data_IF_090730328006
#
_entry.id   IF_090730328006
#
_cell.length_a   1.000
_cell.length_b   1.000
_cell.length_c   1.000
_cell.angle_alpha   90.00
_cell.angle_beta   90.00
_cell.angle_gamma   90.00
#
_symmetry.space_group_name_H-M   'P 1'
#
loop_
_entity.id
_entity.type
_entity.pdbx_description
1 polymer ?
#
# COMPACT_ATOMS: atom_id res chain seq x y z
N UNK A 1 10.72 19.49 -20.81
CA UNK A 1 10.77 18.38 -19.91
C UNK A 1 9.25 18.04 -19.00
N UNK A 2 8.16 17.08 -19.52
CA UNK A 2 7.18 16.21 -18.32
C UNK A 2 7.96 16.25 -17.33
N UNK A 3 7.50 17.53 -16.19
CA UNK A 3 7.71 17.91 -14.66
C UNK A 3 8.03 16.82 -14.09
N UNK A 4 9.21 17.39 -13.06
CA UNK A 4 10.23 15.99 -12.68
C UNK A 4 9.09 15.41 -11.71
N UNK A 5 8.07 15.90 -11.10
CA UNK A 5 7.08 15.21 -9.94
C UNK A 5 5.55 15.14 -11.24
N UNK A 6 5.48 13.57 -11.47
CA UNK A 6 4.10 14.53 -12.02
C UNK A 6 2.89 14.30 -10.88
N UNK A 7 1.79 15.23 -11.38
CA UNK A 7 0.58 15.99 -10.23
C UNK A 7 -0.55 15.42 -11.02
N UNK A 8 -1.22 14.60 -10.16
CA UNK A 8 -2.95 14.58 -10.35
C UNK A 8 -3.62 15.58 -9.66
N UNK A 9 -4.36 16.08 -10.56
CA UNK A 9 -5.50 17.43 -9.59
C UNK A 9 -6.92 16.03 -9.95
N UNK A 10 -7.75 15.89 -8.49
CA UNK A 10 -8.80 15.92 -8.25
C UNK A 10 -10.42 16.47 -7.76
N UNK A 11 -11.30 16.19 -8.17
CA UNK A 11 -12.53 16.71 -7.37
C UNK A 11 -12.74 15.87 -6.21
N UNK A 12 -13.21 16.71 -5.38
CA UNK A 12 -13.66 15.99 -4.43
C UNK A 12 -15.06 16.37 -3.48
N UNK A 13 -15.90 15.71 -3.28
CA UNK A 13 -16.92 16.20 -2.59
C UNK A 13 -16.61 16.74 -1.47
N UNK A 14 -17.59 17.96 -1.11
CA UNK A 14 -17.66 18.64 -0.01
C UNK A 14 -17.85 18.06 1.20
N UNK A 15 -17.86 17.07 1.52
CA UNK A 15 -17.76 16.04 3.07
C UNK A 15 -16.18 15.31 2.88
N UNK A 16 -15.81 14.88 1.84
CA UNK A 16 -14.62 14.12 1.97
C UNK A 16 -13.42 14.88 1.83
N UNK A 17 -13.73 16.55 1.28
CA UNK A 17 -12.64 17.86 1.36
C UNK A 17 -12.36 18.02 2.88
N UNK A 18 -13.84 18.04 3.52
CA UNK A 18 -13.65 18.69 4.96
C UNK A 18 -13.10 17.68 5.81
N UNK A 19 -14.02 16.59 5.51
CA UNK A 19 -12.83 15.49 6.54
C UNK A 19 -11.37 15.38 6.09
N UNK A 20 -10.59 15.68 5.06
CA UNK A 20 -9.09 15.13 4.56
C UNK A 20 -8.40 16.46 5.45
N UNK A 21 -9.28 17.65 5.28
CA UNK A 21 -8.91 19.04 5.85
C UNK A 21 -9.07 19.08 7.23
N UNK A 22 -9.49 18.25 8.26
CA UNK A 22 -9.58 18.55 9.54
C UNK A 22 -8.36 17.58 10.01
N UNK A 23 -8.43 16.69 9.25
CA UNK A 23 -7.50 15.59 9.57
C UNK A 23 -5.82 15.94 9.60
N UNK A 24 -5.87 16.67 8.12
CA UNK A 24 -4.53 17.80 7.62
C UNK A 24 -4.06 18.74 9.19
N UNK A 25 -4.80 19.21 9.59
CA UNK A 25 -5.03 20.61 10.08
C UNK A 25 -4.53 19.91 12.04
N UNK A 26 -5.14 18.72 12.43
CA UNK A 26 -5.15 17.21 13.49
C UNK A 26 -3.90 16.95 13.62
N UNK A 27 -3.11 16.42 12.34
CA UNK A 27 -1.77 16.12 12.20
C UNK A 27 -0.79 17.34 11.98
N UNK A 28 -1.31 18.60 11.74
CA UNK A 28 0.11 19.23 11.81
C UNK A 28 0.55 19.15 10.35
N UNK A 29 -0.16 18.89 9.00
CA UNK A 29 0.43 18.22 8.30
C UNK A 29 -0.20 19.03 6.93
N UNK A 30 0.31 19.38 5.48
CA UNK A 30 -0.10 19.98 4.60
C UNK A 30 -1.24 18.91 3.82
N UNK A 31 -2.30 19.04 3.06
CA UNK A 31 -3.47 18.67 2.72
C UNK A 31 -2.68 17.86 1.06
N UNK A 32 -1.85 17.87 0.80
CA UNK A 32 -1.14 17.37 0.13
C UNK A 32 -0.31 16.71 0.06
N UNK A 33 0.34 16.64 1.39
CA UNK A 33 0.90 15.39 2.19
C UNK A 33 0.40 14.56 2.60
N UNK A 34 -0.87 15.08 3.28
CA UNK A 34 -1.91 13.82 3.80
C UNK A 34 -2.50 12.88 2.74
N UNK A 35 -2.99 13.68 1.49
CA UNK A 35 -3.75 13.37 0.55
C UNK A 35 -2.38 12.40 -0.25
N UNK A 36 -1.35 12.43 -0.53
CA UNK A 36 -0.43 11.98 -1.38
C UNK A 36 -0.20 10.29 -0.15
N UNK A 37 -0.01 10.69 1.25
CA UNK A 37 0.20 9.11 1.86
C UNK A 37 -0.72 8.54 2.11
N UNK A 38 -2.02 8.56 1.99
CA UNK A 38 -3.33 7.90 2.08
C UNK A 38 -3.49 7.37 0.58
N UNK A 39 -3.23 8.09 0.04
CA UNK A 39 -2.90 7.08 -1.95
C UNK A 39 -2.08 6.05 -1.79
N UNK A 40 -1.07 6.28 -1.23
CA UNK A 40 -0.25 5.25 -0.91
C UNK A 40 -0.85 4.43 -0.31
N UNK A 41 -1.18 4.39 1.10
CA UNK A 41 -1.89 3.77 1.64
C UNK A 41 -2.97 2.19 1.18
N UNK A 42 -3.62 3.63 0.45
CA UNK A 42 -4.95 2.66 -0.21
C UNK A 42 -4.11 1.55 -1.35
N UNK A 43 -3.12 1.97 -2.09
CA UNK A 43 -2.11 1.19 -2.78
C UNK A 43 -1.32 0.34 -2.20
N UNK A 44 -0.79 0.03 -1.09
CA UNK A 44 -0.31 -0.87 0.19
C UNK A 44 -1.58 -1.82 0.67
N UNK A 45 -3.01 -1.68 0.61
CA UNK A 45 -4.24 -2.26 1.00
C UNK A 45 -3.95 -3.36 -0.15
N UNK A 46 -3.97 -2.90 -1.35
CA UNK A 46 -4.33 -3.61 -2.79
C UNK A 46 -3.79 -4.38 -2.91
N UNK A 47 -1.84 -4.30 -2.92
CA UNK A 47 -0.88 -5.06 -2.94
C UNK A 47 -0.91 -5.87 -2.14
N UNK A 48 -1.56 -5.91 -1.09
CA UNK A 48 -1.39 -6.76 0.60
C UNK A 48 -2.27 -8.09 0.16
N UNK A 49 -3.57 -7.43 -0.75
CA UNK A 49 -4.82 -8.70 -1.22
C UNK A 49 -4.17 -9.24 -2.07
N UNK A 50 -3.32 -8.52 -2.91
CA UNK A 50 -3.02 -9.69 -4.69
C UNK A 50 -2.09 -10.35 -3.60
N UNK A 51 -0.45 -9.87 -2.59
CA UNK A 51 0.09 -11.00 -2.20
C UNK A 51 -0.47 -11.99 -1.63
N UNK A 52 -1.54 -11.83 -0.96
CA UNK A 52 -2.00 -13.03 0.10
C UNK A 52 -3.14 -14.04 -0.60
N UNK A 53 -3.65 -13.16 -1.52
CA UNK A 53 -4.43 -14.08 -2.94
C UNK A 53 -2.88 -15.11 -3.51
N UNK A 54 -1.74 -14.57 -3.90
CA UNK A 54 -0.77 -14.98 -4.36
C UNK A 54 -0.13 -16.13 -3.21
N UNK A 55 0.08 -15.87 -2.04
CA UNK A 55 0.09 -16.86 -0.79
C UNK A 55 -0.52 -17.81 -1.20
N UNK A 56 -2.21 -17.78 -0.73
CA UNK A 56 -2.96 -19.00 -0.93
C UNK A 56 -2.50 -19.71 -1.85
N UNK A 57 -2.65 -19.24 -3.15
CA UNK A 57 -2.33 -20.15 -4.30
C UNK A 57 -0.68 -21.09 -3.96
N UNK A 58 0.04 -20.74 -3.64
CA UNK A 58 1.09 -21.29 -3.21
C UNK A 58 0.68 -22.39 -1.83
N UNK A 59 0.30 -22.16 -0.89
CA UNK A 59 -0.25 -23.16 0.30
C UNK A 59 -1.22 -24.31 -0.20
N UNK A 60 -1.73 -23.73 -0.96
CA UNK A 60 -2.77 -25.39 -2.09
C UNK A 60 -2.10 -26.56 -2.23
N UNK A 61 -0.32 -25.92 -3.16
CA UNK A 61 0.39 -27.03 -3.60
C UNK A 61 1.37 -27.23 -2.92
N UNK A 62 1.45 -26.93 -1.61
CA UNK A 62 2.85 -27.12 -0.42
C UNK A 62 2.92 -28.53 0.00
N UNK A 63 3.77 -28.85 -0.06
CA UNK A 63 4.04 -30.10 0.34
C UNK A 63 5.51 -30.46 1.21
N UNK A 64 4.96 -30.31 2.44
CA UNK A 64 5.80 -29.90 3.58
C UNK A 64 6.74 -31.22 3.59
N UNK A 65 6.90 -32.16 3.21
CA UNK A 65 7.96 -33.28 2.85
C UNK A 65 8.74 -32.91 1.88
N UNK A 66 8.33 -31.86 0.86
CA UNK A 66 9.58 -31.76 -0.44
C UNK A 66 10.14 -30.46 0.51
N UNK A 67 9.84 -29.56 1.09
CA UNK A 67 10.17 -28.45 1.71
C UNK A 67 11.50 -28.23 2.03
N UNK A 68 12.35 -27.09 1.85
CA UNK A 68 13.74 -27.24 2.33
C UNK A 68 13.50 -26.80 4.22
N UNK A 69 14.88 -27.08 4.45
CA UNK A 69 14.99 -26.61 5.59
C UNK A 69 15.94 -24.89 5.28
N UNK A 70 15.64 -24.67 6.70
CA UNK A 70 16.56 -23.14 6.43
C UNK A 70 18.05 -23.50 6.21
N UNK A 71 18.14 -24.39 7.03
CA UNK A 71 20.30 -24.13 7.25
C UNK A 71 19.82 -25.07 5.26
N UNK A 72 19.48 -26.13 4.51
CA UNK A 72 19.52 -26.52 3.37
C UNK A 72 19.95 -24.77 2.20
N UNK A 73 18.24 -23.59 2.88
CA UNK A 73 18.86 -22.64 1.88
C UNK A 73 19.73 -21.38 2.33
N UNK A 74 19.79 -21.20 3.22
CA UNK A 74 20.54 -19.79 3.99
C UNK A 74 21.91 -20.23 4.83
N UNK A 75 22.54 -22.07 4.84
CA UNK A 75 23.57 -22.05 5.38
C UNK A 75 24.07 -21.70 6.51
N UNK A 76 22.79 -21.67 7.51
CA UNK A 76 23.08 -21.01 9.01
C UNK A 76 22.20 -21.36 10.02
#
# INVERSE_FOLDING_TARGET
MPAKNPRVNVVLEKPLYNAIHDLAEDEGVSMSMLMRDLVKEAFELREDRALAEFATEREKGFDRCKALRHEDVWGK
#
